data_IF_677288273044
#
_entry.id   IF_677288273044
#
_cell.length_a   1.000
_cell.length_b   1.000
_cell.length_c   1.000
_cell.angle_alpha   90.00
_cell.angle_beta   90.00
_cell.angle_gamma   90.00
#
_symmetry.space_group_name_H-M   'P 1'
#
loop_
_entity.id
_entity.type
_entity.pdbx_description
1 polymer ?
#
# COMPACT_ATOMS: atom_id res chain seq x y z
N UNK A 1 3.55 -13.86 6.26
CA UNK A 1 3.07 -12.45 7.89
C UNK A 1 3.41 -11.65 6.96
N UNK A 2 2.80 -10.86 6.16
CA UNK A 2 3.52 -9.72 6.00
C UNK A 2 3.94 -8.33 6.80
N UNK A 3 4.90 -8.51 7.03
CA UNK A 3 5.70 -7.30 8.55
C UNK A 3 5.66 -5.79 7.23
N UNK A 4 4.72 -4.81 8.17
CA UNK A 4 5.02 -3.19 7.51
C UNK A 4 6.37 -2.73 6.90
N UNK A 5 6.60 -2.56 5.55
CA UNK A 5 7.54 -1.64 5.44
C UNK A 5 7.53 -0.47 5.09
N UNK A 6 8.93 0.48 6.19
CA UNK A 6 8.86 1.44 6.68
C UNK A 6 10.03 2.08 5.59
N UNK A 7 10.18 3.36 5.41
CA UNK A 7 11.35 3.94 4.50
C UNK A 7 11.80 4.81 4.98
N UNK A 8 13.42 4.88 5.62
CA UNK A 8 14.18 6.65 6.20
C UNK A 8 14.75 7.27 5.44
N UNK A 9 14.89 8.74 5.73
CA UNK A 9 15.35 9.27 5.17
C UNK A 9 16.14 9.23 3.76
N UNK A 10 16.96 8.50 3.95
CA UNK A 10 18.17 7.47 2.85
C UNK A 10 17.45 6.73 2.00
N UNK A 11 16.09 6.17 2.17
CA UNK A 11 15.64 5.51 1.22
C UNK A 11 15.59 3.94 1.50
N UNK A 12 16.11 3.73 2.48
CA UNK A 12 16.76 2.35 2.91
C UNK A 12 14.94 1.83 3.24
N UNK A 13 15.04 0.62 3.27
CA UNK A 13 14.08 -0.27 3.86
C UNK A 13 13.84 -0.76 4.50
N UNK A 14 12.82 -1.34 6.02
CA UNK A 14 12.93 -1.42 6.93
C UNK A 14 11.52 -2.35 6.88
N UNK A 15 11.88 -3.45 7.64
CA UNK A 15 10.42 -4.33 8.10
C UNK A 15 9.87 -3.84 9.34
N UNK A 16 8.99 -3.57 9.65
CA UNK A 16 8.70 -3.30 11.35
C UNK A 16 8.24 -5.10 12.04
N UNK A 17 8.73 -5.37 13.07
CA UNK A 17 8.70 -6.29 13.67
C UNK A 17 8.14 -6.26 14.88
N UNK A 18 6.79 -6.91 15.35
CA UNK A 18 6.42 -7.10 16.91
C UNK A 18 7.33 -8.01 17.72
N UNK A 19 8.27 -7.82 18.45
CA UNK A 19 8.56 -9.32 19.25
C UNK A 19 8.78 -8.87 20.73
N UNK A 20 7.92 -9.55 21.22
CA UNK A 20 7.00 -9.34 22.74
C UNK A 20 6.11 -8.09 22.78
N UNK A 21 6.77 -7.10 23.39
CA UNK A 21 6.04 -6.04 23.92
C UNK A 21 7.30 -4.82 23.23
N UNK A 22 7.99 -4.91 22.35
CA UNK A 22 8.75 -3.94 21.48
C UNK A 22 8.91 -4.48 20.40
N UNK A 23 8.87 -3.22 19.55
CA UNK A 23 9.07 -2.77 18.11
C UNK A 23 10.49 -2.94 17.63
N UNK A 24 10.75 -3.76 16.67
CA UNK A 24 11.93 -3.89 15.86
C UNK A 24 11.67 -3.76 14.59
N UNK A 25 12.80 -3.21 14.06
CA UNK A 25 12.74 -3.31 12.99
C UNK A 25 14.24 -3.62 11.83
N UNK A 26 13.71 -4.33 11.06
CA UNK A 26 15.01 -5.31 10.14
C UNK A 26 15.18 -4.69 9.03
N UNK A 27 16.42 -4.07 8.48
CA UNK A 27 16.86 -4.06 6.85
C UNK A 27 16.04 -5.23 5.54
N UNK A 28 15.73 -4.72 5.19
CA UNK A 28 15.72 -5.26 3.84
C UNK A 28 16.15 -4.81 2.52
N UNK A 29 16.67 -3.71 2.23
CA UNK A 29 16.52 -3.07 1.57
C UNK A 29 17.89 -1.76 2.08
N UNK A 30 18.58 -1.76 1.19
CA UNK A 30 20.03 -1.06 1.55
C UNK A 30 21.05 -0.98 2.46
N UNK A 31 21.89 -0.62 2.94
CA UNK A 31 23.30 -0.90 3.60
C UNK A 31 23.05 -0.05 4.92
N UNK A 32 22.50 -0.96 5.88
CA UNK A 32 22.90 -0.53 7.41
C UNK A 32 24.15 -1.46 8.02
N UNK A 33 24.54 -0.90 9.18
CA UNK A 33 25.13 -1.90 10.79
C UNK A 33 24.93 -0.88 11.58
N UNK A 34 24.06 -1.71 12.80
CA UNK A 34 23.67 -2.81 12.30
C UNK A 34 22.16 -2.99 11.76
N UNK A 35 21.85 -3.94 10.88
CA UNK A 35 20.78 -4.69 9.97
C UNK A 35 19.76 -4.64 10.90
N UNK A 36 19.12 -4.75 12.04
CA UNK A 36 18.68 -5.01 13.61
C UNK A 36 18.77 -4.47 14.24
N UNK A 37 17.48 -3.09 14.39
CA UNK A 37 17.56 -2.34 15.71
C UNK A 37 16.34 -2.01 16.08
N UNK A 38 16.27 -1.78 17.54
CA UNK A 38 14.74 -1.09 18.19
C UNK A 38 14.20 -0.25 17.26
N UNK A 39 12.99 -0.01 17.07
CA UNK A 39 11.97 1.25 16.71
C UNK A 39 12.60 2.64 16.79
N UNK A 40 12.88 2.57 18.34
CA UNK A 40 13.85 4.13 18.95
C UNK A 40 14.45 4.43 18.55
N UNK A 41 15.76 2.86 18.69
CA UNK A 41 17.22 3.38 18.45
C UNK A 41 16.93 3.76 16.30
N UNK A 42 16.48 3.00 15.77
CA UNK A 42 16.08 3.62 14.32
C UNK A 42 15.72 4.75 14.14
N UNK A 43 14.56 5.93 15.20
CA UNK A 43 14.09 6.87 14.28
C UNK A 43 14.81 8.28 14.75
N UNK A 44 16.04 7.31 15.97
CA UNK A 44 16.89 8.50 16.84
C UNK A 44 18.07 8.26 15.96
N UNK A 45 18.52 7.37 15.20
CA UNK A 45 19.72 7.60 14.44
C UNK A 45 19.39 8.07 12.89
N UNK A 46 18.17 7.62 11.98
CA UNK A 46 17.92 7.92 10.89
C UNK A 46 16.46 8.51 10.49
N UNK A 47 15.93 9.36 11.74
CA UNK A 47 15.03 10.23 11.78
C UNK A 47 13.55 9.44 11.62
N UNK A 48 12.62 10.21 11.58
CA UNK A 48 11.52 9.16 11.00
C UNK A 48 11.32 8.89 9.48
N UNK A 49 10.36 7.35 10.22
CA UNK A 49 10.41 7.04 9.30
C UNK A 49 8.85 6.78 8.56
N UNK A 50 8.91 6.86 7.07
CA UNK A 50 7.67 6.53 6.57
C UNK A 50 7.07 5.37 5.60
N UNK A 51 6.27 4.77 6.22
CA UNK A 51 5.14 3.66 6.56
C UNK A 51 4.89 3.77 4.47
N UNK A 52 5.76 2.40 3.83
CA UNK A 52 5.09 2.55 2.64
C UNK A 52 3.89 1.88 2.48
N UNK A 53 2.43 2.11 1.98
CA UNK A 53 1.47 1.97 1.98
C UNK A 53 1.62 0.51 1.73
N UNK A 54 1.38 -0.57 2.29
CA UNK A 54 1.09 -1.90 2.15
C UNK A 54 0.14 -1.81 0.87
N UNK A 55 0.99 -2.42 -0.44
CA UNK A 55 -0.21 -2.65 -1.59
C UNK A 55 -1.06 -3.60 -0.73
N UNK A 56 -2.27 -3.03 -1.05
CA UNK A 56 -3.59 -3.67 -0.46
C UNK A 56 -3.45 -4.79 -1.33
N UNK A 57 -4.01 -5.84 -0.80
CA UNK A 57 -4.30 -7.26 -0.91
C UNK A 57 -5.41 -7.18 -2.61
N UNK A 58 -6.16 -5.87 -2.97
CA UNK A 58 -6.81 -5.06 -4.03
C UNK A 58 -5.95 -5.10 -5.40
N UNK A 59 -4.42 -5.74 -5.37
CA UNK A 59 -3.94 -5.53 -6.65
C UNK A 59 -4.24 -6.03 -7.74
N UNK A 60 -5.01 -7.38 -7.18
CA UNK A 60 -5.56 -8.29 -8.17
C UNK A 60 -6.91 -7.95 -9.27
N UNK A 61 -7.70 -7.32 -7.63
CA UNK A 61 -9.08 -6.64 -7.98
C UNK A 61 -8.95 -5.23 -8.52
N UNK A 62 -7.77 -4.52 -8.53
CA UNK A 62 -8.09 -3.02 -9.15
C UNK A 62 -7.14 -3.40 -10.70
N UNK A 63 -6.54 -4.11 -11.01
CA UNK A 63 -6.98 -4.97 -12.57
C UNK A 63 -7.77 -5.33 -13.19
N UNK A 64 -8.72 -6.27 -12.40
CA UNK A 64 -10.05 -6.77 -13.07
C UNK A 64 -11.03 -5.81 -13.10
N UNK A 65 -10.74 -4.42 -12.25
CA UNK A 65 -11.20 -3.51 -12.43
C UNK A 65 -11.12 -2.61 -13.78
N UNK A 66 -10.20 -2.78 -13.81
CA UNK A 66 -9.20 -1.82 -14.79
C UNK A 66 -9.50 -2.33 -16.20
N UNK A 67 -9.61 -3.50 -16.59
CA UNK A 67 -9.61 -4.40 -17.31
C UNK A 67 -11.15 -4.29 -17.51
N UNK A 68 -12.28 -4.06 -16.46
CA UNK A 68 -13.93 -3.90 -17.07
C UNK A 68 -13.95 -2.13 -17.12
N UNK A 69 -13.43 -1.41 -17.09
CA UNK A 69 -13.17 0.13 -17.31
C UNK A 69 -13.11 0.32 -18.49
N UNK A 70 -12.07 -0.06 -19.37
CA UNK A 70 -11.17 -0.46 -20.34
C UNK A 70 -12.35 -0.99 -21.25
N UNK A 71 -12.97 -2.08 -20.93
CA UNK A 71 -14.09 -2.71 -21.95
C UNK A 71 -14.77 -1.78 -22.09
N UNK A 72 -15.58 -1.58 -21.06
CA UNK A 72 -16.89 -0.59 -20.70
C UNK A 72 -16.90 0.63 -21.67
N UNK A 73 -15.54 1.12 -21.38
CA UNK A 73 -15.51 2.75 -22.68
C UNK A 73 -15.25 2.15 -24.03
N UNK A 74 -14.73 1.25 -24.07
CA UNK A 74 -13.89 1.12 -25.76
C UNK A 74 -15.84 0.89 -26.66
N UNK A 75 -16.52 0.06 -26.16
CA UNK A 75 -17.75 -0.66 -26.37
C UNK A 75 -19.22 -0.90 -24.89
N UNK A 76 -19.54 1.00 -24.78
CA UNK A 76 -20.38 1.35 -23.95
C UNK A 76 -21.82 0.31 -24.21
N UNK A 77 -22.06 0.31 -25.80
CA UNK A 77 -23.60 0.03 -26.03
C UNK A 77 -23.21 -1.76 -25.81
N UNK A 78 -22.39 -2.46 -26.00
CA UNK A 78 -22.57 -4.58 -25.42
C UNK A 78 -21.76 -4.21 -23.95
N UNK A 79 -21.74 -3.46 -23.15
CA UNK A 79 -21.78 -3.70 -22.02
C UNK A 79 -22.47 -3.88 -21.43
N UNK A 80 -22.42 -4.96 -20.36
CA UNK A 80 -23.57 -5.49 -19.62
C UNK A 80 -23.88 -4.54 -18.70
N UNK A 81 -24.93 -4.56 -17.65
CA UNK A 81 -25.20 -3.71 -16.82
C UNK A 81 -24.68 -3.97 -15.38
N UNK A 82 -23.85 -4.77 -15.27
CA UNK A 82 -23.09 -5.86 -13.67
C UNK A 82 -21.82 -4.69 -14.30
N UNK A 83 -21.48 -5.04 -15.51
CA UNK A 83 -19.89 -3.67 -15.40
C UNK A 83 -20.26 -2.42 -15.44
N UNK A 84 -21.33 -2.15 -16.21
CA UNK A 84 -21.52 -0.48 -15.95
C UNK A 84 -21.88 -0.35 -14.45
N UNK A 85 -22.32 -1.33 -13.38
CA UNK A 85 -22.29 -0.95 -12.44
C UNK A 85 -21.43 -0.77 -11.05
N UNK A 86 -20.34 -2.29 -11.62
CA UNK A 86 -18.76 -1.60 -10.80
C UNK A 86 -18.57 -0.55 -11.39
N UNK A 87 -18.63 -0.15 -12.69
CA UNK A 87 -17.79 1.36 -13.27
C UNK A 87 -18.12 2.26 -12.57
N UNK A 88 -19.86 2.84 -12.66
CA UNK A 88 -20.43 4.01 -11.64
C UNK A 88 -20.04 3.88 -9.74
N UNK A 89 -19.55 2.70 -9.51
CA UNK A 89 -19.49 2.14 -8.10
C UNK A 89 -18.54 2.65 -8.17
N UNK A 90 -17.09 2.08 -8.61
CA UNK A 90 -15.67 3.25 -8.82
C UNK A 90 -15.64 4.05 -8.91
N UNK A 91 -16.56 4.90 -9.55
CA UNK A 91 -16.50 6.48 -10.11
C UNK A 91 -17.38 7.27 -8.93
N UNK A 92 -18.06 6.74 -8.26
CA UNK A 92 -18.41 7.11 -7.17
C UNK A 92 -17.79 6.96 -5.44
N UNK A 93 -16.81 6.10 -5.44
CA UNK A 93 -16.06 5.98 -4.42
C UNK A 93 -14.56 7.13 -4.48
N UNK A 94 -14.54 7.31 -5.80
CA UNK A 94 -13.55 8.57 -6.15
C UNK A 94 -14.52 10.02 -5.74
N UNK A 95 -15.18 10.06 -6.38
CA UNK A 95 -16.15 11.57 -6.32
C UNK A 95 -16.76 11.83 -4.85
N UNK A 96 -17.29 10.62 -3.96
CA UNK A 96 -17.90 10.97 -2.98
C UNK A 96 -16.58 11.52 -1.82
N UNK A 97 -17.44 12.53 -1.00
CA UNK A 97 -16.38 12.87 -0.01
C UNK A 97 -15.63 12.18 1.07
N UNK A 98 -14.87 11.68 1.30
CA UNK A 98 -14.48 10.69 2.72
C UNK A 98 -15.47 11.11 3.83
N UNK A 99 -16.36 10.56 4.43
CA UNK A 99 -17.41 11.11 5.27
C UNK A 99 -16.12 12.35 6.50
N UNK A 100 -16.51 13.09 6.73
CA UNK A 100 -15.83 14.14 8.23
C UNK A 100 -16.05 13.40 9.12
#
# INVERSE_FOLDING_TARGET
MNSPVAVDRDGRQWAILAIGNRLTARLVRGTATPAVLDLDELVHRYGPLVLSPTPPHVAGEFMALADTVGLVASDPETASVEQIRQVATFAQSIVAPHGS
#
